data_IF_576070798101
#
_entry.id   IF_576070798101
#
_cell.length_a   1.000
_cell.length_b   1.000
_cell.length_c   1.000
_cell.angle_alpha   90.00
_cell.angle_beta   90.00
_cell.angle_gamma   90.00
#
_symmetry.space_group_name_H-M   'P 1'
#
loop_
_entity.id
_entity.type
_entity.pdbx_description
1 polymer ?
#
# COMPACT_ATOMS: atom_id res chain seq x y z
N UNK A 1 -12.09 17.49 7.14
CA UNK A 1 -11.63 16.07 7.73
C UNK A 1 -10.67 15.10 6.56
N UNK A 2 -9.39 14.96 7.17
CA UNK A 2 -8.46 14.19 5.92
C UNK A 2 -9.36 12.58 5.75
N UNK A 3 -9.45 12.38 4.40
CA UNK A 3 -9.76 10.96 4.20
C UNK A 3 -9.47 9.86 5.02
N UNK A 4 -10.64 9.60 5.37
CA UNK A 4 -10.81 8.65 7.33
C UNK A 4 -10.61 6.95 6.19
N UNK A 5 -10.56 7.08 4.69
CA UNK A 5 -11.05 5.63 4.06
C UNK A 5 -9.46 5.02 3.67
N UNK A 6 -9.53 3.67 4.65
CA UNK A 6 -8.54 2.90 4.62
C UNK A 6 -8.25 2.00 3.49
N UNK A 7 -8.71 2.53 2.54
CA UNK A 7 -8.82 1.92 1.31
C UNK A 7 -9.42 2.31 0.04
N UNK A 8 -9.10 3.13 -1.19
CA UNK A 8 -9.15 3.55 -2.83
C UNK A 8 -9.65 2.34 -3.72
N UNK A 9 -10.71 2.47 -3.93
CA UNK A 9 -10.88 1.75 -5.18
C UNK A 9 -10.42 2.21 -6.25
N UNK A 10 -9.85 1.28 -7.29
CA UNK A 10 -9.37 1.86 -8.68
C UNK A 10 -9.73 1.07 -10.07
N UNK A 11 -9.91 1.16 -11.15
CA UNK A 11 -10.13 0.98 -12.01
C UNK A 11 -9.10 1.53 -13.46
N UNK A 12 -8.13 0.08 -13.94
CA UNK A 12 -7.57 0.77 -15.26
C UNK A 12 -8.27 -0.29 -16.32
N UNK A 13 -8.36 -0.07 -17.54
CA UNK A 13 -8.74 -0.25 -18.45
C UNK A 13 -7.39 -0.18 -19.66
N UNK A 14 -6.74 -1.26 -20.47
CA UNK A 14 -5.38 -1.32 -20.95
C UNK A 14 -5.77 -1.61 -22.62
N UNK A 15 -4.99 -0.33 -22.76
CA UNK A 15 -4.75 -0.38 -24.54
C UNK A 15 -4.01 -1.75 -24.95
N UNK A 16 -3.17 -2.25 -24.11
CA UNK A 16 -2.68 -3.17 -24.66
C UNK A 16 -1.03 -2.95 -24.40
N UNK A 17 -0.36 -3.79 -24.62
CA UNK A 17 1.37 -3.54 -24.21
C UNK A 17 1.83 -3.77 -23.08
N UNK A 18 2.99 -3.09 -22.62
CA UNK A 18 3.83 -2.87 -21.72
C UNK A 18 3.86 -1.74 -20.85
N UNK A 19 3.43 -1.56 -19.67
CA UNK A 19 3.30 -0.46 -18.80
C UNK A 19 4.34 -0.71 -17.76
N UNK A 20 4.36 0.48 -17.28
CA UNK A 20 5.60 0.57 -16.13
C UNK A 20 4.60 0.95 -14.49
N UNK A 21 4.55 -0.08 -13.96
CA UNK A 21 3.89 0.13 -12.48
C UNK A 21 4.91 0.70 -11.75
N UNK A 22 4.46 2.37 -11.09
CA UNK A 22 5.79 2.49 -10.55
C UNK A 22 5.20 2.73 -9.17
N UNK A 23 6.30 1.92 -7.63
CA UNK A 23 6.10 1.42 -6.70
C UNK A 23 5.41 2.73 -5.59
N UNK A 24 4.59 2.52 -4.62
CA UNK A 24 3.77 3.60 -4.03
C UNK A 24 3.58 2.90 -2.99
N UNK A 25 4.61 1.81 -2.47
CA UNK A 25 4.61 1.39 -0.76
C UNK A 25 2.98 0.92 -0.42
N UNK A 26 1.99 0.62 -1.18
CA UNK A 26 1.16 0.37 -0.73
C UNK A 26 0.60 -1.64 -1.26
N UNK A 27 -0.37 -1.98 -0.66
CA UNK A 27 -1.31 -3.08 -1.22
C UNK A 27 -2.18 -3.17 -1.89
N UNK A 28 -2.17 -3.83 -3.10
CA UNK A 28 -3.52 -3.83 -3.44
C UNK A 28 -4.09 -5.40 -3.58
N UNK A 29 -5.52 -5.22 -2.97
CA UNK A 29 -6.22 -5.68 -3.53
C UNK A 29 -7.43 -6.21 -4.82
N UNK A 30 -6.69 -7.00 -5.70
CA UNK A 30 -7.04 -7.11 -7.03
C UNK A 30 -8.06 -8.18 -7.55
N UNK A 31 -8.99 -7.57 -8.56
CA UNK A 31 -9.83 -8.78 -8.56
C UNK A 31 -9.90 -9.24 -10.47
N UNK A 32 -9.89 -9.88 -10.58
CA UNK A 32 -9.85 -10.78 -11.94
C UNK A 32 -10.99 -11.56 -11.68
N UNK A 33 -10.99 -12.63 -13.20
CA UNK A 33 -11.96 -13.26 -13.79
C UNK A 33 -11.97 -14.54 -12.65
N UNK A 34 -11.24 -14.48 -12.45
CA UNK A 34 -10.71 -15.94 -11.36
C UNK A 34 -10.48 -15.93 -10.24
N UNK A 35 -10.78 -14.97 -9.62
CA UNK A 35 -10.91 -14.42 -8.34
C UNK A 35 -10.16 -13.34 -7.99
N UNK A 36 -9.76 -13.13 -6.48
CA UNK A 36 -9.03 -12.27 -5.89
C UNK A 36 -7.84 -12.45 -5.00
N UNK A 37 -6.85 -11.57 -5.38
CA UNK A 37 -5.59 -11.82 -4.78
C UNK A 37 -4.79 -10.29 -3.86
N UNK A 38 -4.48 -10.47 -3.11
CA UNK A 38 -3.83 -9.21 -2.46
C UNK A 38 -2.11 -8.80 -2.99
N UNK A 39 -1.57 -8.05 -3.16
CA UNK A 39 -0.26 -7.67 -3.30
C UNK A 39 0.11 -7.95 -2.39
N UNK A 40 2.07 -7.87 -2.14
CA UNK A 40 2.73 -7.98 -1.34
C UNK A 40 3.15 -6.04 -1.34
N UNK A 41 3.98 -5.37 -0.37
CA UNK A 41 4.08 -4.04 -0.70
C UNK A 41 4.34 -3.67 -1.84
N UNK A 42 4.07 -2.88 -3.11
CA UNK A 42 4.91 -2.29 -4.07
C UNK A 42 5.91 -1.37 -4.11
N UNK A 43 7.39 -2.10 -3.75
CA UNK A 43 8.63 -1.32 -3.41
C UNK A 43 9.38 -1.04 -4.47
N UNK A 44 9.30 -1.51 -5.65
CA UNK A 44 10.12 -1.78 -6.74
C UNK A 44 8.94 -1.52 -8.22
N UNK A 45 9.88 -1.02 -8.64
CA UNK A 45 9.36 -0.48 -10.23
C UNK A 45 9.17 -2.02 -11.22
N UNK A 46 8.09 -1.99 -11.81
CA UNK A 46 7.81 -2.96 -12.66
C UNK A 46 7.15 -3.57 -13.79
N UNK A 47 7.79 -3.89 -14.69
CA UNK A 47 6.61 -3.50 -16.01
C UNK A 47 5.82 -4.84 -15.78
N UNK A 48 4.89 -4.53 -16.39
CA UNK A 48 3.71 -5.43 -16.53
C UNK A 48 3.06 -5.13 -17.90
N UNK A 49 2.58 -6.75 -18.85
CA UNK A 49 2.05 -6.13 -19.67
C UNK A 49 0.66 -6.65 -19.76
N UNK A 50 -0.23 -6.19 -20.34
CA UNK A 50 -1.48 -6.35 -20.29
C UNK A 50 -2.27 -6.21 -21.70
N UNK A 51 -2.98 -7.30 -21.62
CA UNK A 51 -4.00 -7.59 -23.21
C UNK A 51 -5.06 -6.31 -23.99
N UNK A 52 -4.96 -6.15 -25.01
CA UNK A 52 -5.53 -4.88 -25.18
C UNK A 52 -7.04 -5.20 -24.21
N UNK A 53 -8.04 -4.39 -23.89
CA UNK A 53 -9.03 -4.67 -23.62
C UNK A 53 -9.19 -5.20 -22.16
N UNK A 54 -8.06 -5.58 -21.51
CA UNK A 54 -8.29 -6.13 -20.34
C UNK A 54 -8.68 -4.51 -19.17
N UNK A 55 -9.53 -5.32 -18.20
CA UNK A 55 -9.88 -4.27 -17.23
C UNK A 55 -9.48 -5.34 -15.98
N UNK A 56 -8.82 -4.30 -15.10
CA UNK A 56 -8.66 -4.71 -13.97
C UNK A 56 -9.05 -3.48 -12.88
N UNK A 57 -10.39 -4.35 -11.62
CA UNK A 57 -10.75 -3.46 -10.45
C UNK A 57 -9.59 -3.65 -9.71
N UNK A 58 -9.05 -2.98 -8.35
CA UNK A 58 -8.58 -3.04 -7.42
C UNK A 58 -8.82 -2.59 -6.18
N UNK A 59 -8.35 -2.54 -4.94
CA UNK A 59 -8.83 -1.75 -4.08
C UNK A 59 -7.57 -1.49 -3.62
N UNK A 60 -6.69 -0.71 -3.09
CA UNK A 60 -5.74 -0.06 -2.83
C UNK A 60 -5.85 -0.04 -1.37
N UNK A 61 -5.18 -0.87 -0.25
CA UNK A 61 -4.92 -0.28 0.84
C UNK A 61 -3.85 0.86 1.10
N UNK A 62 -4.43 1.62 2.02
CA UNK A 62 -3.51 2.22 2.38
C UNK A 62 -2.61 1.81 2.87
N UNK A 63 -0.97 2.30 2.92
CA UNK A 63 0.49 1.95 3.86
C UNK A 63 -0.26 1.93 5.30
N UNK A 64 0.25 0.79 6.18
CA UNK A 64 -0.12 0.70 7.34
C UNK A 64 -1.50 -0.33 7.97
N UNK A 65 -2.31 -0.24 6.45
CA UNK A 65 -3.65 -0.81 6.73
C UNK A 65 -2.63 -2.78 6.15
N UNK A 66 -3.51 -4.00 7.58
CA UNK A 66 -3.45 -4.60 6.91
C UNK A 66 -5.16 -5.67 7.17
N UNK A 67 -5.28 -6.43 6.14
CA UNK A 67 -6.50 -7.31 6.43
C UNK A 67 -6.59 -8.28 7.51
N UNK A 68 -7.74 -8.44 8.59
CA UNK A 68 -7.82 -9.87 9.21
C UNK A 68 -7.45 -10.78 8.25
N UNK A 69 -7.19 -11.51 9.71
CA UNK A 69 -6.98 -13.58 8.95
C UNK A 69 -8.73 -13.61 8.75
N UNK A 70 -9.04 -14.22 7.72
CA UNK A 70 -10.52 -14.45 7.46
C UNK A 70 -10.34 -15.75 6.13
N UNK A 71 -11.57 -16.30 7.09
CA UNK A 71 -11.41 -17.54 6.13
C UNK A 71 -12.34 -17.36 5.18
N UNK A 72 -13.02 -16.42 4.72
CA UNK A 72 -13.47 -15.85 4.18
C UNK A 72 -13.07 -14.87 3.37
N UNK A 73 -12.73 -15.07 1.46
CA UNK A 73 -12.36 -14.13 1.00
C UNK A 73 -13.48 -14.37 -0.17
N UNK A 74 -13.77 -12.89 -0.26
CA UNK A 74 -14.80 -12.85 -1.19
C UNK A 74 -14.67 -13.41 -2.69
N UNK A 75 -15.81 -13.84 -3.52
CA UNK A 75 -15.57 -14.49 -4.83
C UNK A 75 -14.81 -13.04 -5.51
N UNK A 76 -13.54 -13.35 -6.23
CA UNK A 76 -13.28 -12.11 -7.35
C UNK A 76 -14.22 -11.40 -7.84
N UNK A 77 -15.29 -11.20 -8.55
CA UNK A 77 -16.53 -11.46 -9.46
C UNK A 77 -17.47 -10.81 -8.86
N UNK A 78 -17.47 -10.34 -7.77
CA UNK A 78 -18.57 -9.34 -6.65
C UNK A 78 -17.90 -7.99 -5.83
N UNK A 79 -17.43 -7.16 -6.84
CA UNK A 79 -17.04 -5.71 -5.91
C UNK A 79 -17.70 -5.37 -4.83
N UNK A 80 -19.00 -5.69 -4.35
CA UNK A 80 -19.44 -5.51 -3.38
C UNK A 80 -19.72 -6.48 -2.39
N UNK A 81 -19.57 -7.34 -2.80
CA UNK A 81 -18.92 -8.09 -1.47
C UNK A 81 -17.64 -8.04 -0.99
N UNK A 82 -16.74 -7.78 -1.95
CA UNK A 82 -15.50 -7.22 -1.34
C UNK A 82 -15.23 -5.92 -0.79
N UNK A 83 -16.37 -4.54 -1.27
CA UNK A 83 -16.09 -3.90 -0.34
C UNK A 83 -16.44 -3.65 0.86
N UNK A 84 -17.69 -4.66 1.13
CA UNK A 84 -18.18 -4.75 2.55
C UNK A 84 -17.17 -6.09 3.27
N UNK A 85 -16.65 -6.45 2.66
CA UNK A 85 -15.44 -7.81 3.43
C UNK A 85 -14.50 -6.50 3.81
N UNK A 86 -13.91 -5.30 2.87
CA UNK A 86 -12.34 -4.35 3.35
C UNK A 86 -13.29 -3.79 3.99
N UNK A 87 -14.68 -3.08 4.95
CA UNK A 87 -15.14 -2.14 5.77
C UNK A 87 -14.70 -3.45 7.31
N UNK A 88 -14.89 -4.55 6.63
CA UNK A 88 -15.34 -5.36 8.27
C UNK A 88 -13.61 -5.79 8.23
N UNK A 89 -12.81 -6.12 7.54
CA UNK A 89 -11.58 -6.84 8.10
C UNK A 89 -9.95 -6.16 7.42
N UNK A 90 -10.75 -4.91 7.01
CA UNK A 90 -9.39 -3.55 7.28
C UNK A 90 -8.89 -2.68 8.50
N UNK A 91 -8.17 -3.26 9.66
CA UNK A 91 -7.37 -2.94 10.44
C UNK A 91 -6.61 -2.28 10.25
N UNK A 92 -6.57 -0.46 10.57
CA UNK A 92 -5.20 0.01 10.73
C UNK A 92 -4.58 -0.41 12.01
N UNK A 93 -3.38 -0.05 11.82
CA UNK A 93 -1.84 -0.36 12.78
C UNK A 93 -1.85 1.27 12.94
N UNK A 94 -2.11 1.94 13.67
CA UNK A 94 -1.83 3.29 14.29
C UNK A 94 -0.31 3.35 14.31
N UNK A 95 0.23 2.72 14.68
CA UNK A 95 1.48 2.64 15.02
C UNK A 95 2.56 2.21 13.80
N UNK A 96 1.95 1.84 12.78
CA UNK A 96 2.70 1.56 11.64
C UNK A 96 2.38 3.06 10.48
N UNK A 97 1.02 3.85 10.74
CA UNK A 97 0.53 4.73 9.95
C UNK A 97 1.49 5.51 10.29
N UNK A 98 1.49 6.23 11.53
CA UNK A 98 2.54 7.11 12.49
C UNK A 98 4.11 7.08 11.74
N UNK A 99 4.45 5.58 11.49
CA UNK A 99 5.51 5.89 11.09
C UNK A 99 5.88 6.16 10.08
N UNK A 100 4.94 5.75 8.82
CA UNK A 100 4.83 5.98 7.88
C UNK A 100 4.93 7.15 7.34
N UNK A 101 3.89 8.41 8.06
CA UNK A 101 3.43 9.45 8.02
C UNK A 101 4.56 10.14 8.46
N UNK A 102 5.27 10.04 9.69
CA UNK A 102 6.80 10.36 9.83
C UNK A 102 7.92 10.54 8.49
N UNK A 103 7.82 9.88 7.85
CA UNK A 103 8.69 9.49 6.97
C UNK A 103 8.39 10.10 5.75
N UNK A 104 6.68 10.03 5.32
CA UNK A 104 6.72 10.70 4.08
C UNK A 104 6.08 12.25 4.35
N UNK A 105 6.37 13.01 5.60
CA UNK A 105 6.63 14.04 5.40
C UNK A 105 7.59 14.98 4.75
N UNK A 106 6.98 15.53 3.75
CA UNK A 106 8.08 16.30 3.32
C UNK A 106 8.49 17.49 3.70
N UNK A 107 8.65 18.18 4.94
CA UNK A 107 9.19 19.23 5.74
C UNK A 107 8.73 19.31 7.48
N UNK A 108 9.87 18.17 7.56
CA UNK A 108 10.28 18.15 8.81
C UNK A 108 12.09 18.19 8.64
N UNK A 109 12.32 19.33 9.03
CA UNK A 109 14.22 19.49 9.41
C UNK A 109 14.67 18.12 10.34
N UNK A 110 15.43 17.37 10.08
CA UNK A 110 16.31 16.21 10.97
C UNK A 110 16.12 16.23 12.44
N UNK A 111 16.33 18.22 13.08
CA UNK A 111 15.91 18.05 14.32
C UNK A 111 15.21 17.70 14.59
N UNK A 112 13.50 17.58 13.81
CA UNK A 112 12.35 17.55 14.81
C UNK A 112 12.00 15.74 15.19
N UNK A 113 12.85 15.04 14.92
CA UNK A 113 12.82 13.68 15.21
C UNK A 113 14.27 13.59 15.30
N UNK A 114 14.09 13.88 16.86
CA UNK A 114 15.35 13.55 17.66
C UNK A 114 16.23 12.56 17.15
N UNK A 115 17.62 13.03 16.57
CA UNK A 115 18.01 11.84 15.83
C UNK A 115 19.33 11.05 16.98
N UNK A 116 18.78 10.33 17.87
CA UNK A 116 19.88 9.46 18.84
C UNK A 116 19.84 7.93 17.85
N UNK A 117 21.25 7.23 17.80
CA UNK A 117 21.22 6.01 17.05
C UNK A 117 20.59 5.45 17.94
N UNK A 118 20.06 5.33 19.21
CA UNK A 118 18.91 4.79 19.89
C UNK A 118 17.44 4.85 19.22
N UNK A 119 16.88 5.94 18.75
CA UNK A 119 15.48 6.24 17.94
C UNK A 119 15.54 5.61 16.75
N UNK A 120 17.10 5.55 15.85
CA UNK A 120 17.00 4.97 14.91
C UNK A 120 16.72 3.47 14.73
N UNK A 121 18.00 3.00 15.99
CA UNK A 121 17.26 1.36 16.29
C UNK A 121 16.01 0.57 16.39
N UNK A 122 15.61 1.81 17.33
CA UNK A 122 14.43 1.31 17.81
C UNK A 122 12.83 1.12 16.76
N UNK A 123 13.42 2.49 15.77
CA UNK A 123 12.63 2.57 14.76
C UNK A 123 12.93 1.50 13.71
N UNK A 124 13.68 0.95 13.26
CA UNK A 124 14.54 -0.12 12.34
C UNK A 124 14.07 -1.53 12.81
N UNK A 125 14.17 -1.77 14.27
CA UNK A 125 13.59 -2.52 15.22
C UNK A 125 12.12 -3.00 15.10
N UNK A 126 11.01 -1.81 15.14
CA UNK A 126 9.83 -1.66 15.10
C UNK A 126 9.62 -2.34 13.26
N UNK A 127 9.62 -2.01 12.19
CA UNK A 127 9.39 -1.99 11.36
C UNK A 127 10.01 -3.82 10.73
N UNK A 128 11.14 -4.21 11.69
CA UNK A 128 11.85 -5.57 11.49
C UNK A 128 10.73 -6.58 12.28
N UNK A 129 10.41 -6.23 12.97
CA UNK A 129 9.18 -6.94 14.05
C UNK A 129 7.75 -6.70 13.78
N UNK A 130 7.79 -5.91 12.48
CA UNK A 130 6.35 -5.94 11.86
C UNK A 130 6.74 -6.40 10.48
N UNK A 131 7.70 -7.16 9.70
CA UNK A 131 7.99 -8.09 8.98
C UNK A 131 8.06 -6.45 7.47
N UNK A 132 7.68 -5.03 8.39
CA UNK A 132 8.26 -4.19 7.08
C UNK A 132 9.46 -3.38 6.27
N UNK A 133 9.34 -3.25 5.28
CA UNK A 133 10.56 -3.08 4.85
C UNK A 133 11.71 -1.95 5.56
N UNK A 134 12.94 -1.20 5.47
CA UNK A 134 13.32 -0.26 6.11
C UNK A 134 13.07 0.76 5.95
N UNK A 135 13.30 2.24 7.00
CA UNK A 135 12.74 3.67 6.92
C UNK A 135 13.39 3.91 5.81
N UNK A 136 14.14 3.88 5.11
CA UNK A 136 14.99 4.31 4.08
C UNK A 136 14.28 3.93 2.39
N UNK A 137 14.16 2.89 2.47
CA UNK A 137 13.09 2.42 1.55
C UNK A 137 11.76 3.34 1.34
N UNK A 138 10.96 3.74 2.39
CA UNK A 138 9.98 4.57 2.04
C UNK A 138 10.26 5.85 2.28
N UNK A 139 11.31 6.06 2.71
CA UNK A 139 11.71 7.86 2.11
C UNK A 139 11.75 7.61 0.83
N UNK A 140 12.61 7.06 0.29
CA UNK A 140 12.80 6.40 -1.28
C UNK A 140 11.65 6.76 -2.18
N UNK A 141 10.79 5.59 -1.58
CA UNK A 141 8.98 6.03 -2.55
C UNK A 141 8.69 7.50 -2.25
N UNK A 142 8.65 8.12 -1.12
CA UNK A 142 8.14 9.35 -0.95
C UNK A 142 8.69 10.22 -1.68
N UNK A 143 10.04 10.43 -1.93
CA UNK A 143 10.53 11.14 -2.74
C UNK A 143 10.38 11.09 -4.29
N UNK A 144 10.53 9.44 -4.64
CA UNK A 144 9.73 9.30 -5.86
C UNK A 144 8.72 9.60 -6.27
N UNK A 145 7.71 9.83 -5.60
CA UNK A 145 6.10 10.13 -5.42
C UNK A 145 5.88 11.71 -5.54
N UNK A 146 6.52 12.30 -4.44
CA UNK A 146 6.79 13.78 -4.32
C UNK A 146 7.53 14.74 -5.48
N UNK A 147 8.43 13.73 -6.25
CA UNK A 147 8.73 15.26 -7.75
C UNK A 147 8.13 14.96 -8.49
N UNK A 148 6.72 15.24 -8.46
CA UNK A 148 5.30 15.14 -10.03
C UNK A 148 4.84 16.33 -9.28
#
# INVERSE_FOLDING_TARGET
MPDTALWVEWTHQSGGGSSTVFPDGCRDLILTETGSFTTELDLTPRLTTLRSGARLTGFRLRPGVSLAPSDIRPDGSDIGAIRRFLETHAIRDPATEDIITALGGGDDDPATLGHTDAARRSLQRCFQRRGLPPPQVWRGLARATSGT
#
